data_IF_219548507958
#
_entry.id   IF_219548507958
#
_cell.length_a   1.000
_cell.length_b   1.000
_cell.length_c   1.000
_cell.angle_alpha   90.00
_cell.angle_beta   90.00
_cell.angle_gamma   90.00
#
_symmetry.space_group_name_H-M   'P 1'
#
loop_
_entity.id
_entity.type
_entity.pdbx_description
1 polymer ?
#
# COMPACT_ATOMS: atom_id res chain seq x y z
N UNK A 1 19.00 -4.68 -21.66
CA UNK A 1 19.00 -3.47 -20.02
C UNK A 1 19.84 -4.20 -18.67
N UNK A 2 20.50 -5.14 -19.13
CA UNK A 2 21.27 -5.46 -17.83
C UNK A 2 22.66 -4.99 -17.93
N UNK A 3 23.08 -4.81 -18.72
CA UNK A 3 24.17 -4.10 -19.55
C UNK A 3 24.67 -2.59 -19.03
N UNK A 4 23.34 -2.24 -19.81
CA UNK A 4 23.59 -0.77 -19.43
C UNK A 4 23.59 -0.01 -18.19
N UNK A 5 22.68 -0.58 -17.32
CA UNK A 5 22.64 0.25 -15.64
C UNK A 5 24.02 -0.21 -15.41
N UNK A 6 24.30 -1.45 -14.83
CA UNK A 6 25.78 -1.46 -14.46
C UNK A 6 27.20 -0.58 -14.44
N UNK A 7 27.22 -0.94 -15.99
CA UNK A 7 28.24 -0.08 -16.40
C UNK A 7 27.90 1.01 -16.15
N UNK A 8 27.26 1.98 -16.92
CA UNK A 8 27.05 3.52 -16.92
C UNK A 8 27.05 4.11 -15.65
N UNK A 9 26.03 2.71 -14.35
CA UNK A 9 26.49 3.67 -13.28
C UNK A 9 27.65 3.67 -12.59
N UNK A 10 28.59 2.97 -12.68
CA UNK A 10 29.84 3.19 -12.02
C UNK A 10 30.38 3.89 -12.63
N UNK A 11 30.46 4.25 -14.07
CA UNK A 11 31.22 5.29 -15.02
C UNK A 11 30.60 6.34 -14.09
N UNK A 12 29.60 6.88 -14.03
CA UNK A 12 28.73 8.32 -13.71
C UNK A 12 28.89 8.39 -12.25
N UNK A 13 29.50 7.86 -11.63
CA UNK A 13 29.46 7.18 -10.52
C UNK A 13 31.13 7.99 -9.50
N UNK A 14 31.87 8.34 -10.54
CA UNK A 14 33.39 8.18 -10.61
C UNK A 14 33.19 9.55 -10.66
N UNK A 15 32.53 10.42 -11.45
CA UNK A 15 32.46 12.16 -12.01
C UNK A 15 31.04 12.51 -11.45
N UNK A 16 30.33 12.19 -10.70
CA UNK A 16 29.38 12.92 -10.36
C UNK A 16 29.53 13.07 -9.00
N UNK A 17 30.48 14.30 -8.11
CA UNK A 17 30.19 14.56 -6.78
C UNK A 17 28.69 14.89 -6.45
N UNK A 18 27.92 13.75 -5.76
CA UNK A 18 26.60 13.98 -5.37
C UNK A 18 26.76 15.01 -4.46
N UNK A 19 26.52 15.92 -4.09
CA UNK A 19 25.83 16.96 -3.04
C UNK A 19 24.52 16.33 -2.89
N UNK A 20 24.60 15.34 -1.69
CA UNK A 20 23.45 14.96 -0.76
C UNK A 20 22.82 16.11 -0.34
N UNK A 21 21.92 16.98 -0.46
CA UNK A 21 21.49 17.80 0.32
C UNK A 21 21.40 17.27 2.23
N UNK A 22 21.31 18.15 2.67
CA UNK A 22 21.65 17.48 4.50
C UNK A 22 20.11 17.37 4.65
N UNK A 23 18.66 17.46 3.42
CA UNK A 23 17.56 17.09 4.37
C UNK A 23 16.83 15.34 3.87
N UNK A 24 17.87 14.95 3.37
CA UNK A 24 18.06 12.88 3.07
C UNK A 24 18.48 12.85 4.67
N UNK A 25 17.58 13.27 5.58
CA UNK A 25 17.24 12.21 6.71
C UNK A 25 17.42 10.57 6.67
N UNK A 26 18.40 9.96 7.08
CA UNK A 26 18.52 8.54 6.48
C UNK A 26 17.63 8.41 7.56
N UNK A 27 16.59 7.32 7.49
CA UNK A 27 15.80 6.94 8.31
C UNK A 27 16.49 6.18 9.59
N UNK A 28 16.46 6.76 10.70
CA UNK A 28 16.86 6.20 11.26
C UNK A 28 16.32 5.04 11.73
N UNK A 29 16.50 3.40 11.08
CA UNK A 29 16.00 2.71 11.79
C UNK A 29 16.54 2.27 12.89
N UNK A 30 15.71 2.64 13.89
CA UNK A 30 15.67 2.58 15.40
C UNK A 30 15.50 1.46 15.61
N UNK A 31 16.08 0.76 16.57
CA UNK A 31 16.28 -0.92 17.15
C UNK A 31 15.19 -1.13 17.91
N UNK A 32 13.88 -0.36 17.58
CA UNK A 32 12.32 -0.77 17.70
C UNK A 32 12.36 -1.74 17.00
N UNK A 33 12.00 -3.12 17.65
CA UNK A 33 11.22 -4.56 17.29
C UNK A 33 10.82 -4.44 16.17
N UNK A 34 11.21 -4.88 14.91
CA UNK A 34 10.81 -5.68 13.87
C UNK A 34 9.64 -6.36 14.23
N UNK A 35 8.29 -5.90 13.14
CA UNK A 35 7.63 -7.21 12.73
C UNK A 35 8.02 -7.96 12.48
N UNK A 36 7.71 -9.37 13.33
CA UNK A 36 8.10 -10.63 12.79
C UNK A 36 7.59 -10.71 10.82
N UNK A 37 8.54 -11.01 10.25
CA UNK A 37 8.32 -11.61 8.81
C UNK A 37 7.00 -12.18 8.56
N UNK A 38 6.47 -13.19 9.33
CA UNK A 38 5.06 -13.91 9.38
C UNK A 38 4.25 -12.85 9.43
N UNK A 39 4.18 -11.92 10.05
CA UNK A 39 3.01 -10.92 10.57
C UNK A 39 2.94 -9.85 9.22
N UNK A 40 4.26 -9.49 8.81
CA UNK A 40 3.96 -8.63 7.29
C UNK A 40 3.46 -9.24 6.40
N UNK A 41 4.30 -10.71 6.24
CA UNK A 41 4.05 -11.69 4.94
C UNK A 41 2.25 -12.07 5.34
N UNK A 42 1.41 -12.18 6.34
CA UNK A 42 0.41 -12.08 6.52
C UNK A 42 -0.90 -11.12 5.87
N UNK A 43 -0.33 -9.61 6.66
CA UNK A 43 -1.06 -8.68 6.07
C UNK A 43 -0.85 -8.24 4.54
N UNK A 44 -0.01 -8.66 4.03
CA UNK A 44 0.42 -8.60 2.49
C UNK A 44 -0.76 -9.29 1.70
N UNK A 45 -0.89 -11.04 2.52
CA UNK A 45 -1.39 -12.19 1.76
C UNK A 45 -2.83 -11.83 2.35
N UNK A 46 -3.92 -11.41 3.68
CA UNK A 46 -4.86 -11.20 3.98
C UNK A 46 -5.79 -10.47 2.72
N UNK A 47 -5.46 -9.14 2.42
CA UNK A 47 -6.23 -8.78 0.91
C UNK A 47 -6.12 -9.46 0.11
N UNK A 48 -5.15 -9.82 -0.12
CA UNK A 48 -5.09 -10.59 -1.44
C UNK A 48 -6.10 -11.65 -1.80
N UNK A 49 -5.69 -12.80 -0.50
CA UNK A 49 -6.74 -13.69 0.14
C UNK A 49 -8.46 -13.22 0.09
N UNK A 50 -8.63 -12.61 0.28
CA UNK A 50 -9.75 -11.78 0.45
C UNK A 50 -10.71 -11.16 -0.66
N UNK A 51 -9.48 -10.92 -1.77
CA UNK A 51 -10.02 -10.60 -2.97
C UNK A 51 -9.92 -11.88 -4.40
N UNK A 52 -9.35 -13.18 -3.73
CA UNK A 52 -9.04 -14.12 -4.23
C UNK A 52 -10.36 -14.99 -4.40
N UNK A 53 -10.94 -15.51 -2.68
CA UNK A 53 -11.83 -15.60 -2.16
C UNK A 53 -13.18 -15.01 -3.28
N UNK A 54 -13.34 -13.65 -2.85
CA UNK A 54 -14.78 -12.99 -3.89
C UNK A 54 -14.61 -13.89 -5.25
N UNK A 55 -13.28 -13.46 -6.23
CA UNK A 55 -13.30 -14.22 -7.34
C UNK A 55 -13.64 -15.18 -7.82
N UNK A 56 -13.68 -16.36 -6.84
CA UNK A 56 -14.06 -17.64 -7.04
C UNK A 56 -15.27 -17.55 -6.44
N UNK A 57 -15.87 -17.17 -4.98
CA UNK A 57 -17.29 -16.67 -4.57
C UNK A 57 -18.17 -16.25 -5.60
N UNK A 58 -17.91 -15.60 -6.27
CA UNK A 58 -18.74 -14.98 -8.07
C UNK A 58 -19.02 -15.75 -8.94
N UNK A 59 -17.67 -16.95 -8.96
CA UNK A 59 -17.83 -17.83 -9.90
C UNK A 59 -18.89 -19.12 -9.45
N UNK A 60 -19.38 -19.25 -8.44
CA UNK A 60 -20.05 -20.42 -7.37
C UNK A 60 -21.44 -20.26 -7.13
N UNK A 61 -21.83 -18.82 -6.58
CA UNK A 61 -23.00 -18.36 -6.10
C UNK A 61 -23.50 -17.93 -7.58
N UNK A 62 -25.09 -18.12 -7.42
CA UNK A 62 -25.90 -17.44 -8.12
C UNK A 62 -26.46 -16.05 -8.26
N UNK A 63 -26.27 -15.37 -9.38
CA UNK A 63 -26.56 -14.11 -9.08
C UNK A 63 -28.42 -13.68 -8.45
N UNK A 64 -29.01 -13.10 -7.09
CA UNK A 64 -30.12 -13.02 -7.13
C UNK A 64 -30.49 -13.91 -5.82
N UNK A 65 -29.72 -14.37 -4.60
CA UNK A 65 -30.07 -14.41 -3.24
C UNK A 65 -29.50 -13.28 -2.08
N UNK A 66 -29.94 -12.90 -0.92
CA UNK A 66 -29.60 -11.86 -0.36
C UNK A 66 -27.95 -12.48 0.08
N UNK A 67 -27.43 -13.65 -0.15
CA UNK A 67 -26.14 -13.86 0.28
C UNK A 67 -25.35 -13.44 -0.53
N UNK A 68 -25.48 -13.47 -1.80
CA UNK A 68 -24.80 -12.94 -2.72
C UNK A 68 -24.60 -11.22 -2.45
N UNK A 69 -25.67 -10.61 -2.18
CA UNK A 69 -25.27 -9.07 -2.14
C UNK A 69 -24.16 -9.20 -1.14
N UNK A 70 -23.80 -9.77 0.10
CA UNK A 70 -22.99 -9.58 1.00
C UNK A 70 -22.00 -10.12 1.03
N UNK A 71 -21.65 -11.02 -0.17
CA UNK A 71 -20.37 -12.05 -0.79
C UNK A 71 -19.48 -10.61 -1.93
N UNK A 72 -20.50 -9.90 -2.31
CA UNK A 72 -20.14 -9.18 -3.48
C UNK A 72 -19.26 -7.55 -2.61
N UNK A 73 -20.63 -7.30 -1.51
CA UNK A 73 -19.96 -6.14 -0.48
C UNK A 73 -18.40 -6.67 -0.20
N UNK A 74 -18.74 -7.43 0.74
CA UNK A 74 -17.15 -8.19 1.33
C UNK A 74 -16.03 -8.14 0.46
N UNK A 75 -16.52 -8.66 -0.73
CA UNK A 75 -15.81 -9.24 -1.81
C UNK A 75 -15.14 -8.26 -2.49
N UNK A 76 -15.58 -7.06 -2.59
CA UNK A 76 -15.34 -5.79 -3.40
C UNK A 76 -13.89 -4.92 -3.10
N UNK A 77 -12.92 -4.69 -4.04
CA UNK A 77 -11.64 -4.68 -3.19
C UNK A 77 -10.91 -3.76 -2.80
N UNK A 78 -12.22 -2.75 -2.70
CA UNK A 78 -12.62 -1.56 -1.46
C UNK A 78 -12.44 -1.91 -0.62
N UNK A 79 -13.64 -2.42 -0.39
CA UNK A 79 -13.68 -3.06 1.48
C UNK A 79 -12.68 -4.17 2.09
N UNK A 80 -12.09 -5.14 1.23
CA UNK A 80 -11.19 -6.16 1.50
C UNK A 80 -9.72 -5.45 1.45
N UNK A 81 -9.27 -4.27 0.70
CA UNK A 81 -8.17 -3.75 1.38
C UNK A 81 -8.73 -2.55 2.73
N UNK A 82 -9.40 -1.87 2.98
CA UNK A 82 -10.51 -1.22 4.28
C UNK A 82 -10.22 -2.23 5.32
N UNK A 83 -11.20 -3.71 5.31
CA UNK A 83 -10.87 -4.63 6.01
C UNK A 83 -9.13 -4.82 6.85
N UNK A 84 -8.47 -5.12 5.65
CA UNK A 84 -7.11 -5.31 5.58
C UNK A 84 -6.42 -4.43 6.14
N UNK A 85 -6.71 -3.28 6.31
CA UNK A 85 -6.00 -1.72 6.46
C UNK A 85 -6.46 -1.90 8.34
N UNK A 86 -7.69 -2.44 8.51
CA UNK A 86 -8.08 -2.22 9.71
C UNK A 86 -7.75 -2.85 11.17
N UNK A 87 -7.41 -4.51 10.77
CA UNK A 87 -6.69 -5.56 11.09
C UNK A 87 -5.17 -5.30 11.27
N UNK A 88 -4.75 -4.19 9.78
CA UNK A 88 -3.12 -4.10 10.27
C UNK A 88 -3.15 -2.97 11.09
N UNK A 89 -3.99 -2.25 11.46
CA UNK A 89 -3.99 -1.24 12.49
C UNK A 89 -4.00 -1.77 13.85
N UNK A 90 -5.12 -2.63 14.08
CA UNK A 90 -5.22 -3.40 15.14
C UNK A 90 -3.95 -4.23 15.41
N UNK A 91 -3.74 -5.09 14.36
CA UNK A 91 -2.55 -5.87 14.46
C UNK A 91 -1.44 -5.39 14.96
N UNK A 92 -0.65 -4.36 14.14
CA UNK A 92 0.38 -3.68 14.86
C UNK A 92 0.12 -2.57 15.59
N UNK A 93 -1.05 -2.27 15.94
CA UNK A 93 -0.62 -0.95 17.36
C UNK A 93 -0.42 -1.54 18.74
N UNK A 94 -1.33 -2.70 18.69
CA UNK A 94 -1.53 -3.99 19.44
C UNK A 94 -0.30 -4.38 19.96
N UNK A 95 0.54 -5.11 18.81
CA UNK A 95 1.52 -5.90 19.51
C UNK A 95 2.83 -4.82 19.24
N UNK A 96 2.86 -3.84 19.31
CA UNK A 96 3.87 -2.78 19.38
C UNK A 96 3.45 -2.20 20.48
N UNK A 97 2.47 -1.81 20.98
CA UNK A 97 2.14 -1.22 22.09
C UNK A 97 2.11 0.49 21.97
N UNK A 98 2.03 0.63 20.66
CA UNK A 98 2.34 2.11 19.83
C UNK A 98 0.96 2.93 20.38
N UNK A 99 1.18 3.93 20.60
CA UNK A 99 0.62 4.79 21.15
C UNK A 99 -0.68 5.21 19.93
N UNK A 100 -1.61 5.42 20.01
CA UNK A 100 -2.86 5.88 19.29
C UNK A 100 -1.82 7.11 18.22
N UNK A 101 -1.08 8.09 18.85
CA UNK A 101 -0.62 9.14 18.45
C UNK A 101 0.22 8.85 17.19
N UNK A 102 1.61 8.14 17.63
CA UNK A 102 2.21 7.16 16.35
C UNK A 102 1.41 6.89 15.50
N UNK A 103 0.56 5.90 15.85
CA UNK A 103 -0.29 5.16 14.62
C UNK A 103 -0.81 7.00 13.66
N UNK A 104 -1.24 7.72 13.88
CA UNK A 104 -1.80 8.99 13.55
C UNK A 104 -0.72 9.79 12.90
N UNK A 105 0.24 9.73 13.44
CA UNK A 105 1.52 10.31 12.80
C UNK A 105 2.23 9.75 10.98
N UNK A 106 1.87 8.05 11.57
CA UNK A 106 2.70 7.53 10.33
C UNK A 106 1.17 7.43 9.07
N UNK A 107 0.24 7.20 9.64
CA UNK A 107 -0.83 7.89 8.87
C UNK A 107 -0.77 9.10 7.71
N UNK A 108 -0.36 10.08 8.42
CA UNK A 108 -0.55 11.02 8.08
C UNK A 108 0.73 11.64 7.17
N UNK A 109 2.06 11.37 7.34
CA UNK A 109 3.05 10.74 6.46
C UNK A 109 3.08 9.84 5.23
N UNK A 110 2.33 9.21 5.48
CA UNK A 110 1.20 8.00 4.29
C UNK A 110 0.39 8.67 3.11
N UNK A 111 -0.65 9.73 3.58
CA UNK A 111 -1.03 10.52 3.46
C UNK A 111 -0.54 11.55 1.96
N UNK A 112 0.37 11.86 2.50
CA UNK A 112 1.21 13.32 1.37
C UNK A 112 1.83 12.70 0.89
N UNK A 113 2.24 11.22 0.06
CA UNK A 113 2.20 10.67 -1.63
C UNK A 113 0.77 10.29 -2.08
N UNK A 114 0.38 10.00 -1.30
CA UNK A 114 -1.37 9.35 -1.60
C UNK A 114 -2.26 10.49 -1.97
N UNK A 115 -1.90 11.64 -1.62
CA UNK A 115 -2.55 13.03 -2.06
C UNK A 115 -2.63 13.60 -2.95
N UNK A 116 -0.98 13.45 -3.69
CA UNK A 116 -0.54 13.87 -4.67
C UNK A 116 -0.90 12.70 -5.82
N UNK A 117 -0.87 11.29 -5.67
CA UNK A 117 -1.42 10.25 -6.80
C UNK A 117 -3.10 10.63 -6.91
N UNK A 118 -3.90 11.28 -5.65
CA UNK A 118 -5.17 11.11 -5.95
C UNK A 118 -5.65 12.45 -6.35
N UNK A 119 -4.60 13.74 -6.65
CA UNK A 119 -5.09 14.84 -7.36
C UNK A 119 -4.31 14.59 -8.68
N UNK A 120 -3.85 13.42 -9.14
CA UNK A 120 -2.91 13.33 -10.75
C UNK A 120 -4.20 12.92 -11.23
N UNK A 121 -4.90 11.52 -10.47
CA UNK A 121 -5.55 10.78 -11.13
C UNK A 121 -7.10 11.22 -11.22
N UNK A 122 -7.34 12.11 -9.86
CA UNK A 122 -8.68 12.81 -10.18
C UNK A 122 -8.47 13.99 -11.48
N UNK A 123 -7.26 14.63 -11.78
CA UNK A 123 -7.27 15.69 -12.85
C UNK A 123 -7.36 14.81 -13.86
N UNK A 124 -6.49 14.01 -14.44
CA UNK A 124 -6.74 13.10 -15.03
C UNK A 124 -7.79 12.83 -15.73
N UNK A 125 -9.20 12.28 -15.17
CA UNK A 125 -10.19 11.96 -15.37
C UNK A 125 -10.99 12.80 -16.10
N UNK A 126 -11.17 14.45 -15.63
CA UNK A 126 -11.74 15.65 -16.05
C UNK A 126 -11.14 15.84 -17.59
N UNK A 127 -9.75 15.50 -17.85
CA UNK A 127 -9.44 15.26 -19.10
C UNK A 127 -9.92 14.58 -20.07
N UNK A 128 -10.09 13.63 -19.76
CA UNK A 128 -10.93 11.61 -20.47
C UNK A 128 -12.68 12.35 -20.77
N UNK A 129 -12.76 13.36 -19.80
CA UNK A 129 -14.13 13.45 -19.67
C UNK A 129 -14.85 14.46 -21.00
N UNK A 130 -13.88 15.18 -21.10
CA UNK A 130 -14.10 16.82 -21.94
C UNK A 130 -13.70 16.25 -24.03
N UNK A 131 -13.25 14.87 -24.17
CA UNK A 131 -12.97 14.45 -25.67
C UNK A 131 -13.70 13.31 -25.97
N UNK A 132 -14.74 13.57 -25.55
CA UNK A 132 -16.24 13.02 -26.55
C UNK A 132 -17.49 14.25 -26.85
#
# INVERSE_FOLDING_TARGET
MIIAGPLWGNFISRYVELHIPDDVTEPHLGEGKMPSFGFSLALILLPLVLVGLKTIAARFVPVGSTAYEWFEFIGHPFTAILVACLVAIYGLAVRQGMAKDRVMEICGHALQPAGIILLVIGAGRRLQAGAG
#
